data_IF_863462205188
#
_entry.id   IF_863462205188
#
_cell.length_a   1.000
_cell.length_b   1.000
_cell.length_c   1.000
_cell.angle_alpha   90.00
_cell.angle_beta   90.00
_cell.angle_gamma   90.00
#
_symmetry.space_group_name_H-M   'P 1'
#
loop_
_entity.id
_entity.type
_entity.pdbx_description
1 polymer ?
#
# COMPACT_ATOMS: atom_id res chain seq x y z
N UNK A 1 15.04 -9.42 13.80
CA UNK A 1 13.65 -9.74 14.63
C UNK A 1 12.98 -8.25 15.32
N UNK A 2 11.63 -8.57 14.97
CA UNK A 2 11.03 -7.40 16.09
C UNK A 2 11.24 -7.55 17.45
N UNK A 3 11.56 -6.18 17.80
CA UNK A 3 11.67 -5.81 19.30
C UNK A 3 10.49 -5.92 19.81
N UNK A 4 10.22 -5.62 21.47
CA UNK A 4 9.39 -5.23 21.75
C UNK A 4 9.11 -3.87 21.90
N UNK A 5 8.08 -3.21 22.16
CA UNK A 5 8.11 -1.41 21.61
C UNK A 5 6.36 -1.05 22.16
N UNK A 6 6.30 0.52 22.82
CA UNK A 6 4.90 1.09 23.32
C UNK A 6 4.88 2.04 22.68
N UNK A 7 5.14 2.54 21.42
CA UNK A 7 4.83 3.27 20.81
C UNK A 7 6.01 3.43 19.31
N UNK A 8 5.00 3.39 18.25
CA UNK A 8 6.37 3.71 17.64
C UNK A 8 7.13 4.87 17.04
N UNK A 9 7.83 4.68 16.50
CA UNK A 9 9.65 5.80 16.37
C UNK A 9 9.15 6.80 15.79
N UNK A 10 9.59 7.78 15.95
CA UNK A 10 8.82 9.02 14.75
C UNK A 10 10.90 9.77 14.15
N UNK A 11 10.52 9.22 12.84
CA UNK A 11 12.35 9.80 12.06
C UNK A 11 11.35 11.23 11.31
N UNK A 12 12.22 12.23 11.28
CA UNK A 12 12.51 13.18 11.14
C UNK A 12 13.15 13.73 9.63
N UNK A 13 12.29 13.77 8.58
CA UNK A 13 12.74 14.03 7.27
C UNK A 13 13.50 14.96 6.23
N UNK A 14 13.30 15.93 7.55
CA UNK A 14 13.11 17.55 7.35
C UNK A 14 14.82 17.90 6.42
N UNK A 15 15.91 16.74 7.13
CA UNK A 15 17.14 16.79 6.19
C UNK A 15 17.29 16.61 4.63
N UNK A 16 15.72 15.88 4.18
CA UNK A 16 15.76 15.78 2.97
C UNK A 16 14.74 17.11 1.74
N UNK A 17 14.25 17.89 2.90
CA UNK A 17 13.83 19.54 1.89
C UNK A 17 15.08 20.24 1.48
N UNK A 18 16.37 20.14 1.53
CA UNK A 18 17.23 20.52 1.44
C UNK A 18 17.67 19.73 -0.31
N UNK A 19 17.82 20.53 -1.56
CA UNK A 19 18.30 19.97 -2.96
C UNK A 19 19.83 18.92 -3.23
N UNK A 20 20.18 19.32 -1.60
CA UNK A 20 21.51 18.30 -1.52
C UNK A 20 21.96 18.25 0.37
N UNK A 21 21.47 17.24 0.28
CA UNK A 21 21.25 17.19 1.89
C UNK A 21 22.65 17.04 1.99
N UNK A 22 23.64 17.26 3.66
CA UNK A 22 25.12 17.09 3.94
C UNK A 22 25.04 15.23 3.91
N UNK A 23 26.10 14.61 3.54
CA UNK A 23 26.81 13.47 3.60
C UNK A 23 26.65 12.88 4.92
N UNK A 24 26.46 13.74 6.49
CA UNK A 24 26.28 13.56 7.51
C UNK A 24 25.15 13.19 7.78
N UNK A 25 24.02 13.84 7.61
CA UNK A 25 22.23 14.13 7.34
C UNK A 25 21.83 13.02 6.83
N UNK A 26 22.53 12.60 5.85
CA UNK A 26 21.89 11.21 4.51
C UNK A 26 22.57 9.88 5.84
N UNK A 27 23.56 9.91 6.23
CA UNK A 27 24.62 8.68 7.23
C UNK A 27 23.63 8.60 8.07
N UNK A 28 23.23 9.96 8.73
CA UNK A 28 22.40 9.59 10.13
C UNK A 28 20.68 9.08 9.79
N UNK A 29 20.58 9.69 8.79
CA UNK A 29 18.70 8.96 8.62
C UNK A 29 19.05 7.81 7.90
N UNK A 30 20.11 7.76 7.37
CA UNK A 30 19.85 6.24 6.87
C UNK A 30 20.29 5.31 7.99
N UNK A 31 21.10 5.41 9.03
CA UNK A 31 20.75 5.02 10.34
C UNK A 31 20.06 4.62 11.23
N UNK A 32 19.02 5.78 10.83
CA UNK A 32 17.91 5.44 11.64
C UNK A 32 16.76 4.91 11.23
N UNK A 33 16.69 5.12 9.66
CA UNK A 33 15.84 4.05 8.88
C UNK A 33 16.47 2.64 9.34
N UNK A 34 17.26 2.65 9.46
CA UNK A 34 17.79 0.53 9.18
C UNK A 34 17.60 0.44 10.65
N UNK A 35 17.64 1.32 11.81
CA UNK A 35 17.50 0.21 13.30
C UNK A 35 15.75 0.11 13.21
N UNK A 36 15.54 1.39 12.63
CA UNK A 36 13.74 1.46 12.93
C UNK A 36 13.33 0.06 12.33
N UNK A 37 13.51 -0.25 11.23
CA UNK A 37 13.15 -1.49 10.28
C UNK A 37 13.69 -2.61 10.49
N UNK A 38 14.60 -2.79 11.29
CA UNK A 38 15.47 -4.06 12.16
C UNK A 38 15.08 -4.10 12.65
N UNK A 39 13.78 -3.54 13.68
CA UNK A 39 13.62 -3.41 15.34
C UNK A 39 12.09 -3.39 14.68
N UNK A 40 11.80 -2.34 14.87
CA UNK A 40 10.00 -2.45 14.30
C UNK A 40 9.13 -2.20 13.37
N UNK A 41 10.02 -2.33 12.11
CA UNK A 41 9.57 -2.40 10.66
C UNK A 41 8.50 -1.49 10.49
N UNK A 42 7.93 -0.46 11.21
CA UNK A 42 6.99 0.95 11.45
C UNK A 42 7.58 1.64 11.99
N UNK A 43 7.30 3.50 11.24
CA UNK A 43 7.58 4.25 12.09
C UNK A 43 6.67 5.43 11.49
N UNK A 44 6.49 6.54 12.26
CA UNK A 44 6.20 7.78 11.72
C UNK A 44 7.06 8.69 10.48
N UNK A 45 7.47 9.37 9.92
CA UNK A 45 7.68 9.91 9.18
C UNK A 45 7.36 11.30 9.07
N UNK A 46 8.11 12.54 9.53
CA UNK A 46 7.15 14.19 9.63
C UNK A 46 8.44 14.55 9.00
N UNK A 47 7.47 15.97 8.32
CA UNK A 47 8.46 16.52 7.40
C UNK A 47 8.70 16.04 6.01
N UNK A 48 7.82 15.00 5.41
CA UNK A 48 8.22 14.39 4.60
C UNK A 48 8.20 15.88 3.47
N UNK A 49 8.85 15.82 2.45
CA UNK A 49 9.24 16.79 1.18
C UNK A 49 8.20 17.18 0.12
N UNK A 50 7.00 16.51 0.61
CA UNK A 50 5.92 16.75 -0.06
C UNK A 50 5.10 17.86 -0.26
N UNK A 51 4.82 18.62 -1.26
CA UNK A 51 3.78 19.72 -1.89
C UNK A 51 2.45 19.46 -0.69
N UNK A 52 1.64 18.13 -1.14
CA UNK A 52 0.87 18.03 -0.30
C UNK A 52 0.64 17.94 0.86
N UNK A 53 -0.11 18.89 1.66
CA UNK A 53 -0.53 18.98 3.25
C UNK A 53 -1.01 17.17 3.03
N UNK A 54 -0.81 17.15 4.51
CA UNK A 54 -2.05 15.87 4.67
C UNK A 54 -3.29 16.32 4.88
N UNK A 55 -4.02 17.78 5.11
CA UNK A 55 -4.88 18.03 4.76
C UNK A 55 -5.72 18.11 3.13
N UNK A 56 -4.70 18.00 2.43
CA UNK A 56 -4.39 18.24 0.79
C UNK A 56 -5.09 16.97 0.29
N UNK A 57 -4.28 15.60 1.19
CA UNK A 57 -4.65 14.08 0.37
C UNK A 57 -5.84 13.24 1.12
N UNK A 58 -6.51 14.19 2.36
CA UNK A 58 -7.68 14.36 2.58
C UNK A 58 -8.71 14.48 1.74
N UNK A 59 -8.80 15.76 1.45
CA UNK A 59 -9.49 16.55 0.42
C UNK A 59 -9.29 15.50 -0.54
N UNK A 60 -8.36 15.31 -1.80
CA UNK A 60 -8.60 14.49 -2.45
C UNK A 60 -9.27 13.03 -2.92
N UNK A 61 -8.84 12.19 -1.28
CA UNK A 61 -10.04 11.46 -0.67
C UNK A 61 -11.75 12.00 -0.86
N UNK A 62 -12.32 12.76 0.11
CA UNK A 62 -13.22 13.09 0.12
C UNK A 62 -13.95 13.65 -1.65
N UNK A 63 -13.17 14.33 -2.14
CA UNK A 63 -13.39 15.09 -3.10
C UNK A 63 -14.08 13.90 -4.29
N UNK A 64 -13.45 12.85 -4.56
CA UNK A 64 -13.88 11.83 -4.89
C UNK A 64 -14.59 11.15 -4.46
N UNK A 65 -14.92 10.50 -3.10
CA UNK A 65 -16.10 9.82 -2.41
C UNK A 65 -17.48 10.67 -2.42
N UNK A 66 -17.14 11.74 -2.81
CA UNK A 66 -18.61 12.61 -3.05
C UNK A 66 -18.99 12.98 -4.05
N UNK A 67 -18.55 12.56 -5.12
CA UNK A 67 -18.65 12.48 -6.87
C UNK A 67 -19.89 11.70 -6.63
N UNK A 68 -21.44 11.51 -7.50
CA UNK A 68 -22.08 10.60 -8.03
C UNK A 68 -22.08 9.86 -8.16
N UNK A 69 -22.86 8.69 -7.55
CA UNK A 69 -22.44 6.82 -7.42
C UNK A 69 -22.20 6.71 -8.83
N UNK A 70 -22.97 7.15 -9.99
CA UNK A 70 -22.75 6.45 -11.09
C UNK A 70 -21.91 7.15 -11.98
N UNK A 71 -21.05 8.33 -11.71
CA UNK A 71 -19.52 8.22 -11.94
C UNK A 71 -18.48 7.67 -11.04
N UNK A 72 -18.60 7.39 -10.17
CA UNK A 72 -17.90 6.47 -9.50
C UNK A 72 -17.76 5.03 -9.87
N UNK A 73 -19.13 4.66 -10.43
CA UNK A 73 -19.22 3.09 -10.74
C UNK A 73 -18.75 2.81 -12.25
N UNK A 74 -18.96 4.22 -13.03
CA UNK A 74 -17.91 4.21 -14.05
C UNK A 74 -16.87 4.47 -14.39
N UNK A 75 -15.66 4.52 -13.29
CA UNK A 75 -14.92 3.92 -13.41
C UNK A 75 -14.55 2.68 -12.58
N UNK A 76 -15.71 1.96 -11.79
CA UNK A 76 -15.40 0.78 -11.23
C UNK A 76 -14.62 -0.69 -12.08
N UNK A 77 -13.91 -1.09 -11.43
CA UNK A 77 -13.02 -2.18 -12.18
C UNK A 77 -14.35 -3.34 -12.56
N UNK A 78 -13.75 -4.10 -13.86
CA UNK A 78 -14.74 -4.95 -14.35
C UNK A 78 -15.34 -6.11 -13.52
N UNK A 79 -14.98 -6.82 -12.43
CA UNK A 79 -15.55 -7.50 -11.46
C UNK A 79 -16.30 -6.94 -11.16
N UNK A 80 -16.61 -5.75 -10.97
CA UNK A 80 -18.03 -4.64 -10.12
C UNK A 80 -19.02 -4.53 -11.23
N UNK A 81 -18.25 -3.90 -12.14
CA UNK A 81 -19.17 -3.42 -13.94
C UNK A 81 -18.32 -4.31 -14.32
N UNK A 82 -19.58 -5.54 -15.19
CA UNK A 82 -19.12 -5.93 -16.22
C UNK A 82 -18.79 -5.54 -17.70
N UNK A 83 -19.51 -4.43 -18.17
CA UNK A 83 -19.22 -3.22 -19.62
C UNK A 83 -17.91 -3.09 -19.07
N UNK A 84 -17.23 -2.72 -18.10
CA UNK A 84 -15.95 -1.69 -17.69
C UNK A 84 -14.13 -3.07 -18.36
N UNK A 85 -13.29 -2.36 -18.68
CA UNK A 85 -11.85 -2.50 -19.51
C UNK A 85 -11.37 -3.10 -18.26
N UNK A 86 -11.19 -2.45 -17.49
CA UNK A 86 -9.82 -1.82 -16.20
C UNK A 86 -10.56 -3.41 -15.62
N UNK A 87 -9.02 -3.76 -15.03
CA UNK A 87 -9.11 -5.32 -14.04
C UNK A 87 -8.20 -4.90 -12.90
N UNK A 88 -7.75 -3.98 -12.45
CA UNK A 88 -6.45 -3.91 -11.98
C UNK A 88 -7.13 -2.34 -11.67
N UNK A 89 -6.90 -0.84 -12.03
CA UNK A 89 -7.15 0.12 -11.13
C UNK A 89 -8.16 0.45 -11.36
N UNK A 90 -8.90 1.88 -10.70
CA UNK A 90 -10.03 2.40 -10.63
C UNK A 90 -11.53 1.93 -9.28
N UNK A 91 -11.87 2.21 -9.08
CA UNK A 91 -13.25 2.15 -7.62
C UNK A 91 -13.54 0.29 -8.25
N UNK A 92 -13.69 0.28 -6.53
CA UNK A 92 -14.65 -0.55 -5.80
C UNK A 92 -15.25 -0.11 -4.52
N UNK A 93 -16.44 -0.71 -5.03
CA UNK A 93 -18.01 -0.16 -4.15
C UNK A 93 -17.63 -0.71 -2.70
N UNK A 94 -18.59 -0.53 -1.98
CA UNK A 94 -19.04 -0.88 -0.42
C UNK A 94 -19.50 -2.17 -1.07
N UNK A 95 -19.39 -3.41 -0.17
CA UNK A 95 -20.45 -4.85 -0.82
C UNK A 95 -21.12 -5.11 0.60
N UNK A 96 -22.30 -4.68 0.20
CA UNK A 96 -23.10 -4.80 1.52
C UNK A 96 -23.45 -6.19 1.94
N UNK A 97 -23.61 -6.58 2.97
CA UNK A 97 -23.84 -8.26 3.55
C UNK A 97 -22.57 -9.01 4.13
N UNK A 98 -21.64 -8.41 3.09
CA UNK A 98 -19.80 -8.51 3.71
C UNK A 98 -19.43 -8.10 4.93
N UNK A 99 -19.65 -8.85 6.01
CA UNK A 99 -19.28 -8.50 7.57
C UNK A 99 -17.45 -8.37 7.57
N UNK A 100 -16.80 -8.02 6.77
CA UNK A 100 -15.52 -7.85 6.55
C UNK A 100 -15.34 -6.69 5.40
N UNK A 101 -16.08 -6.42 4.65
CA UNK A 101 -16.24 -4.96 3.58
C UNK A 101 -16.99 -4.09 3.64
N UNK A 102 -16.15 -3.16 4.52
CA UNK A 102 -17.08 -2.25 5.17
C UNK A 102 -16.44 -0.59 4.39
N UNK A 103 -16.17 -1.09 3.59
CA UNK A 103 -14.99 0.34 2.46
C UNK A 103 -15.06 -0.27 1.22
N UNK A 104 -15.03 0.77 0.32
CA UNK A 104 -14.84 1.73 -0.81
C UNK A 104 -13.76 1.99 -1.59
N UNK A 105 -13.04 2.10 -2.26
CA UNK A 105 -11.54 2.68 -2.79
C UNK A 105 -11.78 2.88 -4.10
N UNK A 106 -10.53 3.91 -4.33
CA UNK A 106 -10.42 4.09 -5.51
C UNK A 106 -8.61 3.78 -5.88
N UNK A 107 -8.50 3.06 -6.81
CA UNK A 107 -6.91 3.03 -6.73
C UNK A 107 -6.28 3.59 -8.52
N UNK A 108 -5.36 4.53 -8.34
CA UNK A 108 -4.32 4.64 -9.00
C UNK A 108 -3.20 4.01 -9.53
N UNK A 109 -2.55 4.30 -10.51
CA UNK A 109 -1.09 3.62 -10.85
C UNK A 109 -0.38 4.55 -11.26
N UNK A 110 0.76 4.84 -12.38
CA UNK A 110 2.07 5.55 -12.28
C UNK A 110 0.78 6.73 -13.44
N UNK A 111 0.88 7.75 -13.75
CA UNK A 111 0.48 8.25 -14.65
C UNK A 111 1.05 8.28 -16.38
N UNK A 112 2.28 7.60 -16.52
CA UNK A 112 2.61 7.27 -17.91
C UNK A 112 3.39 5.78 -17.30
N UNK A 113 2.44 4.59 -18.34
CA UNK A 113 3.22 3.44 -18.55
C UNK A 113 4.31 3.33 -19.35
N UNK A 114 5.24 3.03 -19.76
CA UNK A 114 6.22 2.35 -20.94
C UNK A 114 5.94 1.22 -21.43
N UNK A 115 4.82 1.38 -22.24
CA UNK A 115 4.17 0.17 -23.10
C UNK A 115 5.23 -0.38 -23.54
N UNK A 116 4.99 -1.80 -23.51
CA UNK A 116 6.33 -2.95 -23.74
C UNK A 116 5.91 -2.86 -24.54
N UNK A 117 7.33 -3.01 -25.57
CA UNK A 117 7.25 -3.04 -26.82
C UNK A 117 6.45 -4.27 -27.58
N UNK A 118 5.57 -3.74 -28.63
CA UNK A 118 5.21 -5.00 -29.15
C UNK A 118 5.48 -6.15 -29.29
N UNK A 119 5.23 -7.49 -28.76
CA UNK A 119 6.54 -8.63 -28.37
C UNK A 119 6.23 -9.87 -27.63
N UNK A 120 5.02 -10.59 -27.78
CA UNK A 120 4.53 -11.81 -26.89
C UNK A 120 5.08 -11.36 -25.00
N UNK A 121 4.08 -11.30 -24.59
CA UNK A 121 3.05 -12.53 -24.29
C UNK A 121 1.88 -12.13 -22.94
N UNK A 122 1.83 -11.09 -23.42
CA UNK A 122 0.29 -10.90 -21.88
C UNK A 122 -0.91 -11.06 -22.60
N UNK A 123 -1.25 -11.70 -23.68
CA UNK A 123 -2.58 -12.55 -24.22
C UNK A 123 -3.02 -13.44 -23.58
N UNK A 124 -2.84 -14.14 -22.12
CA UNK A 124 -2.80 -15.09 -21.44
C UNK A 124 -3.21 -14.89 -19.78
N UNK A 125 -2.90 -13.92 -19.38
CA UNK A 125 -3.70 -13.29 -17.87
C UNK A 125 -5.29 -12.14 -18.08
N UNK A 126 -6.03 -12.47 -17.87
CA UNK A 126 -7.14 -11.86 -17.58
C UNK A 126 -7.06 -10.48 -16.76
N UNK A 127 -5.97 -10.15 -16.11
CA UNK A 127 -5.28 -9.41 -15.08
C UNK A 127 -4.42 -8.61 -15.77
N UNK A 128 -4.73 -7.39 -16.05
CA UNK A 128 -3.68 -6.35 -16.55
C UNK A 128 -2.92 -5.25 -15.47
N UNK A 129 -1.86 -5.51 -14.84
CA UNK A 129 -0.81 -4.34 -14.05
C UNK A 129 -0.68 -3.92 -14.51
N UNK A 130 -0.47 -2.98 -15.76
CA UNK A 130 0.47 -2.20 -16.08
C UNK A 130 -1.10 -1.37 -16.77
N UNK A 131 -2.46 -1.54 -17.21
CA UNK A 131 -3.35 -1.09 -17.74
C UNK A 131 -3.60 0.70 -17.14
N UNK A 132 -3.73 1.58 -18.14
CA UNK A 132 -3.94 2.90 -17.87
C UNK A 132 -5.25 2.98 -16.37
N UNK A 133 -4.38 4.22 -15.89
CA UNK A 133 -5.68 4.69 -14.94
C UNK A 133 -7.04 4.87 -15.61
N UNK A 134 -7.85 4.38 -14.68
CA UNK A 134 -9.57 5.30 -15.36
C UNK A 134 -9.96 6.31 -14.54
N UNK A 135 -10.48 7.38 -15.07
CA UNK A 135 -10.65 8.60 -14.05
C UNK A 135 -12.21 8.87 -14.61
N UNK A 136 -12.86 9.79 -13.11
CA UNK A 136 -14.26 10.24 -13.43
C UNK A 136 -14.04 11.33 -14.47
N UNK A 137 -15.09 12.05 -14.75
CA UNK A 137 -16.12 12.42 -15.44
C UNK A 137 -14.76 14.35 -15.21
N UNK A 138 -14.24 15.37 -16.08
CA UNK A 138 -13.23 16.22 -15.37
C UNK A 138 -14.45 17.22 -15.33
N UNK A 139 -15.62 17.33 -15.67
CA UNK A 139 -16.74 17.87 -15.27
C UNK A 139 -17.08 17.75 -13.82
N UNK A 140 -16.65 16.43 -13.39
CA UNK A 140 -17.60 16.05 -11.72
C UNK A 140 -16.02 15.86 -10.90
N UNK A 141 -15.09 15.69 -11.26
CA UNK A 141 -14.07 15.76 -10.34
C UNK A 141 -12.79 16.81 -10.67
N UNK A 142 -12.66 17.55 -11.52
CA UNK A 142 -12.26 18.84 -11.52
C UNK A 142 -10.85 18.59 -11.87
N UNK A 143 -10.02 18.98 -11.42
CA UNK A 143 -8.60 18.64 -11.05
C UNK A 143 -7.94 17.51 -10.36
N UNK A 144 -8.71 17.11 -9.93
CA UNK A 144 -8.24 15.86 -8.91
C UNK A 144 -7.01 14.80 -9.81
N UNK A 145 -7.72 14.55 -11.16
CA UNK A 145 -6.86 13.50 -12.05
C UNK A 145 -5.25 13.98 -11.24
N UNK A 146 -4.77 15.31 -11.92
CA UNK A 146 -3.88 16.30 -12.04
C UNK A 146 -3.50 16.10 -10.50
N UNK A 147 -4.27 16.17 -9.71
CA UNK A 147 -3.71 16.35 -8.22
C UNK A 147 -3.18 14.76 -7.47
N UNK A 148 -3.75 14.03 -8.11
CA UNK A 148 -3.87 12.57 -7.41
C UNK A 148 -2.45 11.32 -8.42
N UNK A 149 -2.01 12.30 -10.12
CA UNK A 149 -1.62 12.19 -10.53
C UNK A 149 0.40 12.66 -10.08
N UNK A 150 0.13 13.91 -9.49
CA UNK A 150 1.09 14.47 -8.85
C UNK A 150 1.27 14.18 -7.26
N UNK A 151 0.44 13.84 -6.86
CA UNK A 151 0.94 13.17 -5.84
C UNK A 151 1.23 11.42 -5.47
N UNK A 152 0.98 10.97 -6.17
CA UNK A 152 1.70 9.52 -6.50
C UNK A 152 3.21 9.58 -6.64
N UNK A 153 3.16 10.52 -8.11
CA UNK A 153 5.37 10.94 -8.09
C UNK A 153 5.74 10.98 -7.15
N UNK A 154 5.04 12.05 -6.19
CA UNK A 154 5.56 12.88 -5.14
C UNK A 154 6.66 11.39 -4.37
N UNK A 155 4.91 10.35 -3.95
CA UNK A 155 5.15 9.32 -3.09
C UNK A 155 5.84 8.73 -3.97
N UNK A 156 6.32 8.09 -4.87
CA UNK A 156 7.17 7.33 -5.84
C UNK A 156 8.11 7.88 -5.46
N UNK A 157 8.51 9.31 -5.56
CA UNK A 157 9.80 9.95 -5.40
C UNK A 157 10.64 9.93 -4.25
N UNK A 158 9.97 10.02 -3.25
CA UNK A 158 10.04 10.36 -1.69
C UNK A 158 10.43 8.46 -1.28
N UNK A 159 9.59 7.42 -2.02
CA UNK A 159 10.13 5.74 -1.45
C UNK A 159 11.21 5.40 -2.20
N UNK A 160 11.65 6.04 -3.05
CA UNK A 160 12.62 5.84 -4.10
C UNK A 160 13.78 6.76 -3.35
N UNK A 161 13.86 7.92 -2.47
CA UNK A 161 15.11 8.05 -1.53
C UNK A 161 14.96 7.60 -0.34
N UNK A 162 13.97 7.29 -0.20
CA UNK A 162 14.04 6.04 1.48
C UNK A 162 14.62 4.85 0.95
N UNK A 163 14.47 4.21 -0.31
CA UNK A 163 15.20 3.20 -0.57
C UNK A 163 17.05 3.36 -0.75
N UNK A 164 17.21 4.37 -1.70
CA UNK A 164 18.69 4.62 -1.78
C UNK A 164 19.34 4.99 -0.66
N UNK A 165 18.90 5.09 1.03
CA UNK A 165 18.92 5.28 1.80
C UNK A 165 18.90 4.19 2.66
N UNK A 166 18.12 3.41 2.55
CA UNK A 166 18.11 1.85 3.35
C UNK A 166 19.19 1.20 2.09
N UNK A 167 19.62 0.84 0.92
CA UNK A 167 20.43 0.64 0.17
C UNK A 167 21.84 1.16 0.82
N UNK A 168 22.26 2.17 1.38
CA UNK A 168 23.30 2.80 1.66
C UNK A 168 23.30 2.28 3.22
N UNK A 169 22.31 1.62 3.90
CA UNK A 169 22.34 1.52 5.43
C UNK A 169 22.73 0.04 5.02
N UNK A 170 22.27 -0.79 3.99
CA UNK A 170 22.62 -2.51 3.60
C UNK A 170 24.23 -2.41 3.65
N UNK A 171 24.90 -1.84 3.36
CA UNK A 171 26.11 -1.14 3.01
C UNK A 171 26.29 -1.38 1.03
N UNK A 172 25.31 -1.08 0.62
CA UNK A 172 25.04 -0.96 -1.22
C UNK A 172 25.20 0.34 -1.66
N UNK A 173 25.35 -0.02 -2.74
CA UNK A 173 25.11 1.65 -3.36
C UNK A 173 24.02 2.47 -3.52
N UNK A 174 23.90 3.76 -3.39
CA UNK A 174 22.45 4.35 -3.13
C UNK A 174 21.59 4.12 -4.14
N UNK A 175 22.02 3.75 -5.35
CA UNK A 175 21.31 3.36 -6.72
C UNK A 175 20.92 1.90 -6.78
N UNK A 176 21.35 1.17 -6.15
CA UNK A 176 21.29 -0.78 -6.22
C UNK A 176 19.86 -0.80 -6.00
N UNK A 177 18.61 0.06 -5.59
CA UNK A 177 17.37 -0.41 -5.65
C UNK A 177 16.60 0.74 -7.04
N UNK A 178 17.55 1.01 -8.02
CA UNK A 178 17.25 2.29 -8.78
C UNK A 178 16.30 1.11 -9.94
N UNK A 179 16.52 -0.12 -10.50
CA UNK A 179 15.77 -0.66 -11.29
C UNK A 179 14.11 -1.28 -10.56
N UNK A 180 13.88 -1.25 -9.57
CA UNK A 180 13.03 -1.23 -8.77
C UNK A 180 11.62 -0.23 -9.46
N UNK A 181 12.17 1.09 -10.15
CA UNK A 181 11.62 2.22 -10.31
C UNK A 181 10.81 2.04 -11.63
N UNK A 182 12.03 1.47 -12.40
CA UNK A 182 11.46 1.10 -13.81
C UNK A 182 10.14 -0.17 -13.91
N UNK A 183 8.74 0.90 -14.78
CA UNK A 183 7.98 0.12 -14.63
C UNK A 183 7.52 -0.04 -13.57
N UNK A 184 7.45 0.96 -12.16
CA UNK A 184 7.10 0.40 -11.14
C UNK A 184 5.00 -0.34 -11.06
N UNK A 185 5.26 -0.81 -10.45
CA UNK A 185 3.30 -0.68 -10.16
C UNK A 185 2.85 -0.25 -9.10
N UNK A 186 3.61 0.87 -8.11
CA UNK A 186 3.43 1.11 -7.27
C UNK A 186 1.35 1.71 -7.44
N UNK A 187 0.86 1.86 -5.93
CA UNK A 187 -0.39 1.84 -5.86
C UNK A 187 -0.37 3.06 -5.02
N UNK A 188 -1.31 4.28 -5.46
CA UNK A 188 -2.02 5.23 -4.52
C UNK A 188 -3.51 4.44 -4.38
N UNK A 189 -3.58 4.12 -3.01
CA UNK A 189 -4.93 3.56 -2.81
C UNK A 189 -6.00 5.00 -2.23
N UNK A 190 -7.06 5.48 -2.43
CA UNK A 190 -7.67 6.00 -1.34
C UNK A 190 -9.21 4.97 -0.80
N UNK A 191 -8.95 5.22 0.03
CA UNK A 191 -9.95 4.27 0.92
C UNK A 191 -10.81 5.17 2.14
N UNK A 192 -12.53 4.58 2.17
CA UNK A 192 -13.21 5.05 2.63
C UNK A 192 -13.92 4.18 3.18
N UNK A 193 -13.87 4.36 4.28
CA UNK A 193 -15.24 3.61 5.60
C UNK A 193 -15.94 4.73 5.87
N UNK A 194 -17.05 4.16 5.60
CA UNK A 194 -18.31 4.75 6.36
C UNK A 194 -18.69 4.66 7.68
N UNK A 195 -19.27 5.84 8.24
CA UNK A 195 -19.78 5.44 9.58
C UNK A 195 -20.51 4.44 10.11
N UNK A 196 -20.21 3.67 10.77
CA UNK A 196 -20.56 2.03 11.12
C UNK A 196 -21.53 2.54 12.41
N UNK A 197 -22.87 2.11 12.49
CA UNK A 197 -23.60 1.89 13.55
C UNK A 197 -22.78 1.24 14.87
N UNK A 198 -22.80 2.19 16.26
CA UNK A 198 -22.39 1.30 17.22
C UNK A 198 -22.38 0.05 17.69
N UNK A 199 -21.61 -0.90 16.72
CA UNK A 199 -22.17 -2.06 17.46
C UNK A 199 -21.48 -2.16 18.44
N UNK A 200 -22.78 -2.71 19.33
CA UNK A 200 -22.71 -3.48 21.02
C UNK A 200 -21.75 -4.62 20.44
N UNK A 201 -20.61 -4.58 21.39
CA UNK A 201 -20.00 -5.53 21.16
C UNK A 201 -20.35 -6.99 22.00
N UNK A 202 -20.95 -7.92 21.45
CA UNK A 202 -21.51 -8.86 22.44
C UNK A 202 -20.54 -9.53 22.67
N UNK A 203 -19.93 -9.54 23.66
CA UNK A 203 -19.17 -10.60 24.21
C UNK A 203 -17.33 -9.80 24.46
N UNK A 204 -17.01 -8.09 24.35
CA UNK A 204 -16.16 -7.73 24.36
C UNK A 204 -14.89 -8.08 23.26
N UNK A 205 -15.23 -8.90 21.77
CA UNK A 205 -14.96 -8.97 20.84
C UNK A 205 -14.45 -7.62 20.11
N UNK A 206 -12.94 -7.47 20.10
CA UNK A 206 -12.48 -6.73 18.82
C UNK A 206 -13.11 -6.42 17.49
N UNK A 207 -14.00 -5.57 16.94
CA UNK A 207 -14.34 -5.55 15.73
C UNK A 207 -13.77 -5.13 14.70
N UNK A 208 -12.81 -5.63 13.68
CA UNK A 208 -11.76 -5.51 12.81
C UNK A 208 -12.27 -4.86 11.42
N UNK A 209 -11.51 -4.02 11.03
CA UNK A 209 -11.87 -3.39 9.45
C UNK A 209 -11.25 -3.79 8.78
N UNK A 210 -9.72 -4.52 9.29
CA UNK A 210 -8.93 -5.63 8.67
C UNK A 210 -8.52 -6.19 9.44
N UNK A 211 -8.08 -7.32 8.91
CA UNK A 211 -7.83 -8.40 10.36
C UNK A 211 -5.88 -8.45 9.90
N UNK A 212 -5.48 -9.08 10.67
CA UNK A 212 -3.97 -9.04 11.16
C UNK A 212 -3.18 -9.70 10.28
N UNK A 213 -2.07 -9.20 9.35
CA UNK A 213 -1.56 -8.85 7.90
C UNK A 213 -0.25 -8.56 7.91
N UNK A 214 0.79 -9.13 7.15
CA UNK A 214 1.40 -8.14 6.78
C UNK A 214 1.55 -7.96 5.68
N UNK A 215 2.33 -6.61 4.93
CA UNK A 215 2.41 -6.14 3.45
C UNK A 215 3.03 -7.25 2.61
N UNK A 216 2.34 -7.69 1.09
CA UNK A 216 3.25 -7.87 1.04
C UNK A 216 4.66 -7.64 -0.05
N UNK A 217 4.78 -6.26 -0.28
CA UNK A 217 5.26 -5.62 -1.07
C UNK A 217 6.49 -5.25 -0.61
N UNK A 218 7.23 -4.00 -0.85
CA UNK A 218 8.48 -3.74 -0.52
C UNK A 218 8.37 -2.35 0.68
N UNK A 219 7.41 -1.23 0.29
CA UNK A 219 7.42 -0.42 1.32
C UNK A 219 5.93 0.33 1.04
N UNK A 220 5.37 0.44 2.43
CA UNK A 220 4.14 1.08 2.50
C UNK A 220 4.58 2.15 2.75
N UNK A 221 3.25 3.56 2.45
CA UNK A 221 3.39 4.77 2.83
C UNK A 221 1.86 5.36 3.70
N UNK A 222 1.66 5.47 4.62
CA UNK A 222 -0.04 5.43 4.97
C UNK A 222 -0.05 6.72 5.53
N UNK A 223 -1.24 7.88 4.63
CA UNK A 223 -1.80 8.86 5.56
C UNK A 223 -3.12 8.19 6.07
N UNK A 224 -2.55 8.21 7.30
CA UNK A 224 -4.05 7.96 8.56
C UNK A 224 -4.73 9.50 8.75
N UNK A 225 -5.83 9.15 8.86
CA UNK A 225 -6.63 10.66 9.74
C UNK A 225 -6.64 10.48 11.28
N UNK A 226 -7.41 11.49 11.79
CA UNK A 226 -7.52 11.30 12.78
C UNK A 226 -8.69 10.45 13.93
N UNK A 227 -9.21 10.00 12.80
CA UNK A 227 -9.98 8.35 13.73
C UNK A 227 -8.94 7.23 14.17
N UNK A 228 -7.93 6.90 13.79
CA UNK A 228 -6.92 6.11 13.86
C UNK A 228 -7.49 4.45 13.44
N UNK A 229 -7.21 3.85 14.40
CA UNK A 229 -7.49 1.98 14.59
C UNK A 229 -6.63 1.42 14.10
N UNK A 230 -5.21 1.59 13.47
CA UNK A 230 -4.01 0.64 13.27
C UNK A 230 -3.40 0.40 14.28
N UNK A 231 -2.83 -1.13 14.51
CA UNK A 231 -2.09 -1.41 15.58
C UNK A 231 -1.21 -2.32 14.90
N UNK A 232 0.12 -2.00 15.70
CA UNK A 232 0.99 -3.32 15.16
C UNK A 232 1.18 -4.05 16.40
N UNK A 233 1.74 -5.56 16.06
CA UNK A 233 2.40 -6.65 16.44
C UNK A 233 3.30 -6.48 16.72
N UNK A 234 3.94 -5.92 18.51
CA UNK A 234 5.32 -6.07 19.04
C UNK A 234 5.83 -7.38 19.05
N UNK A 235 7.51 -7.48 19.80
CA UNK A 235 7.82 -9.04 20.00
C UNK A 235 7.18 -9.75 21.46
N UNK A 236 6.50 -9.12 22.39
CA UNK A 236 5.81 -9.47 23.18
C UNK A 236 4.15 -9.93 22.94
N UNK A 237 4.24 -9.90 21.47
CA UNK A 237 2.65 -10.33 21.38
C UNK A 237 1.19 -9.14 21.59
N UNK A 238 1.89 -8.16 21.69
CA UNK A 238 0.79 -7.09 22.07
C UNK A 238 0.83 -6.32 20.95
N UNK A 239 -0.35 -5.98 20.87
CA UNK A 239 -1.07 -4.96 19.75
C UNK A 239 -1.20 -3.12 20.35
N UNK A 240 0.55 -2.86 19.58
CA UNK A 240 0.28 -1.29 20.29
C UNK A 240 -0.53 -0.36 19.11
N UNK A 241 -1.16 0.55 19.58
CA UNK A 241 -1.77 1.47 18.92
C UNK A 241 -0.76 2.20 18.05
N UNK A 242 -1.47 2.48 16.43
CA UNK A 242 -0.41 3.96 15.93
C UNK A 242 -1.10 4.68 16.07
N UNK A 243 -1.49 5.78 16.83
CA UNK A 243 -2.45 7.14 16.98
C UNK A 243 -2.47 7.51 15.90
N UNK A 244 -3.24 8.99 15.65
CA UNK A 244 -2.91 10.02 14.72
C UNK A 244 -1.72 11.03 14.97
N UNK A 245 -0.72 10.60 14.27
CA UNK A 245 0.31 12.06 14.43
C UNK A 245 0.26 13.03 13.18
N UNK A 246 -0.31 14.17 13.75
CA UNK A 246 -0.10 15.27 12.83
C UNK A 246 0.70 15.94 11.57
N UNK A 247 0.66 15.78 10.23
CA UNK A 247 1.77 15.65 9.71
C UNK A 247 2.70 14.52 9.09
N UNK A 248 2.36 13.39 9.76
CA UNK A 248 3.24 11.91 9.25
C UNK A 248 2.89 11.58 8.50
N UNK A 249 3.56 10.46 7.79
CA UNK A 249 3.21 9.27 7.30
C UNK A 249 3.83 8.30 7.91
N UNK A 250 2.83 7.22 8.28
CA UNK A 250 3.45 5.95 8.88
C UNK A 250 3.74 5.37 7.50
N UNK A 251 4.97 4.79 7.74
CA UNK A 251 6.02 3.93 6.68
C UNK A 251 6.03 2.61 7.67
N UNK A 252 6.08 1.68 6.59
CA UNK A 252 6.22 0.02 6.79
C UNK A 252 6.92 -0.69 5.82
N UNK A 253 7.68 -1.60 6.32
CA UNK A 253 8.07 -2.48 5.41
C UNK A 253 7.35 -3.99 5.38
N UNK A 254 7.65 -4.31 3.67
CA UNK A 254 6.77 -5.50 3.12
C UNK A 254 7.47 -6.35 3.17
N UNK A 255 6.92 -7.75 2.88
CA UNK A 255 7.75 -9.29 3.01
C UNK A 255 8.78 -8.91 1.77
N UNK A 256 8.57 -9.14 1.09
CA UNK A 256 9.66 -8.70 -0.16
C UNK A 256 10.56 -8.08 0.34
N UNK A 257 10.92 -6.39 1.16
CA UNK A 257 11.62 -5.99 1.36
C UNK A 257 12.61 -6.67 2.96
N UNK A 258 11.96 -7.68 3.18
CA UNK A 258 12.49 -8.29 4.34
C UNK A 258 13.32 -9.23 3.85
N UNK A 259 12.78 -10.09 2.76
CA UNK A 259 13.77 -11.17 2.43
C UNK A 259 15.05 -10.12 1.39
N UNK A 260 14.57 -9.14 0.69
CA UNK A 260 15.68 -8.42 -0.17
C UNK A 260 16.54 -7.91 1.05
N UNK A 261 16.11 -7.28 1.96
CA UNK A 261 17.82 -6.86 3.08
C UNK A 261 18.01 -8.62 3.91
N UNK A 262 18.07 -9.65 3.18
CA UNK A 262 18.63 -10.55 3.55
C UNK A 262 18.24 -10.97 5.49
N UNK A 263 16.69 -10.50 5.50
CA UNK A 263 16.14 -10.84 6.90
C UNK A 263 16.71 -9.63 7.92
N UNK A 264 17.38 -8.33 7.25
CA UNK A 264 18.06 -7.48 8.61
C UNK A 264 16.56 -6.67 8.51
N UNK A 265 15.66 -6.95 8.27
CA UNK A 265 14.40 -5.43 7.94
C UNK A 265 13.25 -6.73 8.29
N UNK A 266 12.11 -6.01 8.69
CA UNK A 266 11.10 -6.71 9.42
C UNK A 266 10.17 -6.35 9.10
N UNK A 267 8.90 -7.38 8.39
CA UNK A 267 7.98 -6.88 8.02
C UNK A 267 7.01 -7.23 9.00
N UNK A 268 5.83 -6.02 9.88
CA UNK A 268 5.94 -6.50 11.29
C UNK A 268 3.77 -6.34 11.23
N UNK A 269 3.77 -7.68 11.75
CA UNK A 269 2.02 -7.83 11.19
C UNK A 269 1.29 -6.52 12.31
N UNK A 270 0.16 -6.05 11.55
CA UNK A 270 -0.67 -5.31 11.87
C UNK A 270 -1.98 -5.15 11.33
N UNK A 271 -2.89 -4.67 11.79
CA UNK A 271 -4.67 -4.69 11.91
C UNK A 271 -4.96 -2.94 12.39
N UNK A 272 -6.24 -2.82 11.30
CA UNK A 272 -6.98 -1.96 11.88
C UNK A 272 -8.50 -2.44 12.54
N UNK A 273 -8.30 -2.10 13.80
CA UNK A 273 -9.56 -1.95 14.53
C UNK A 273 -10.95 -0.83 14.07
N UNK A 274 -12.04 -1.39 14.26
CA UNK A 274 -13.02 -0.50 14.36
C UNK A 274 -13.07 0.36 15.26
N UNK A 275 -13.65 1.71 15.58
CA UNK A 275 -13.30 2.37 16.61
C UNK A 275 -14.36 1.90 17.23
N UNK A 276 -14.63 1.62 18.46
CA UNK A 276 -16.08 1.31 19.06
C UNK A 276 -16.30 2.37 19.78
N UNK A 277 -16.00 3.86 19.63
CA UNK A 277 -16.79 5.24 19.65
C UNK A 277 -18.26 5.40 18.40
N UNK A 278 -17.49 4.91 17.73
CA UNK A 278 -19.23 5.16 16.29
C UNK A 278 -18.30 6.48 15.94
N UNK A 279 -16.34 6.42 16.04
CA UNK A 279 -16.10 7.45 15.12
C UNK A 279 -16.50 7.71 13.70
N UNK A 280 -17.61 8.88 13.96
CA UNK A 280 -17.59 9.76 13.05
C UNK A 280 -16.52 10.84 12.54
N UNK A 281 -15.36 10.84 11.91
CA UNK A 281 -14.88 11.40 11.03
C UNK A 281 -14.95 12.96 11.25
N UNK A 282 -14.19 14.11 11.29
CA UNK A 282 -14.51 15.27 12.27
C UNK A 282 -15.76 16.16 11.31
N UNK A 283 -16.02 15.56 9.87
CA UNK A 283 -17.04 16.23 9.48
C UNK A 283 -18.24 14.40 9.07
N UNK A 284 -18.03 14.06 9.82
CA UNK A 284 -19.37 12.70 9.74
C UNK A 284 -18.92 11.61 8.48
N UNK A 285 -18.22 12.03 7.99
CA UNK A 285 -17.78 10.66 6.66
C UNK A 285 -16.96 9.87 7.11
N UNK A 286 -16.99 9.15 8.66
CA UNK A 286 -16.29 8.38 9.02
C UNK A 286 -14.72 8.10 8.93
N UNK A 287 -13.99 7.00 8.58
CA UNK A 287 -12.84 7.46 8.41
C UNK A 287 -12.10 6.95 6.84
N UNK A 288 -11.08 8.00 6.13
CA UNK A 288 -10.68 8.04 5.12
C UNK A 288 -9.14 7.46 5.67
N UNK A 289 -8.28 6.51 4.35
CA UNK A 289 -7.06 5.71 4.65
C UNK A 289 -6.24 6.01 3.45
N UNK A 290 -5.14 6.99 3.26
CA UNK A 290 -4.83 6.67 1.97
C UNK A 290 -3.37 6.07 1.33
N UNK A 291 -3.09 4.96 1.31
CA UNK A 291 -1.61 4.00 1.58
C UNK A 291 -1.44 4.43 0.06
N UNK A 292 -0.02 4.14 -0.41
CA UNK A 292 0.70 4.55 -1.40
C UNK A 292 1.88 2.81 -1.20
N UNK A 293 1.68 2.09 -1.83
CA UNK A 293 2.17 0.51 -1.72
C UNK A 293 3.25 1.04 -3.28
N UNK A 294 4.65 1.04 -2.28
CA UNK A 294 5.75 1.34 -3.51
C UNK A 294 5.88 -0.48 -3.67
N UNK A 295 5.78 -0.72 -5.38
CA UNK A 295 6.19 -2.00 -6.15
C UNK A 295 6.74 -1.75 -7.09
N UNK A 296 7.91 -2.67 -7.53
CA UNK A 296 8.63 -3.18 -8.29
C UNK A 296 7.67 -3.61 -9.46
N UNK A 297 8.54 -3.03 -10.74
CA UNK A 297 7.88 -3.59 -12.24
C UNK A 297 7.42 -4.86 -12.53
N UNK A 298 6.62 -4.97 -13.25
CA UNK A 298 6.48 -6.59 -13.13
C UNK A 298 7.74 -7.72 -13.68
N UNK A 299 8.58 -6.38 -14.59
CA UNK A 299 9.87 -7.56 -15.02
C UNK A 299 11.18 -7.30 -13.98
N UNK A 300 10.66 -6.66 -12.92
CA UNK A 300 11.71 -6.74 -12.43
C UNK A 300 12.33 -7.52 -11.37
N UNK A 301 13.53 -8.16 -11.80
CA UNK A 301 14.30 -9.51 -10.65
C UNK A 301 14.50 -8.19 -9.31
N UNK A 302 13.67 -9.09 -8.62
CA UNK A 302 14.32 -8.81 -6.97
C UNK A 302 14.65 -9.71 -6.50
N UNK A 303 15.92 -9.00 -5.35
CA UNK A 303 16.81 -10.44 -5.36
C UNK A 303 17.73 -9.97 -3.64
N UNK A 304 17.91 -10.77 -3.13
CA UNK A 304 18.20 -10.37 -1.81
C UNK A 304 19.70 -9.88 -1.72
N UNK A 305 20.06 -8.64 -1.12
CA UNK A 305 21.47 -7.91 -1.17
C UNK A 305 22.33 -8.71 -0.71
N UNK A 306 21.94 -10.13 -0.43
CA UNK A 306 23.49 -11.05 -0.32
C UNK A 306 23.72 -11.74 -1.32
N UNK A 307 23.08 -11.78 -1.91
CA UNK A 307 22.92 -13.16 -3.64
C UNK A 307 21.88 -13.89 -3.48
N UNK A 308 21.72 -14.29 -4.49
CA UNK A 308 21.45 -15.82 -4.54
C UNK A 308 20.25 -15.70 -5.65
N UNK A 309 18.98 -16.71 -5.93
CA UNK A 309 18.32 -16.85 -6.58
C UNK A 309 17.13 -15.25 -6.58
N UNK A 310 17.01 -14.96 -8.01
CA UNK A 310 16.03 -13.53 -8.11
C UNK A 310 14.99 -14.07 -8.19
N UNK A 311 13.57 -13.01 -8.01
CA UNK A 311 11.93 -12.96 -8.08
C UNK A 311 11.49 -12.46 -8.74
N UNK A 312 10.73 -13.17 -10.25
CA UNK A 312 10.30 -11.89 -11.09
C UNK A 312 9.29 -11.50 -10.60
N UNK A 313 9.53 -10.14 -10.29
CA UNK A 313 7.96 -9.51 -9.47
C UNK A 313 6.73 -9.90 -9.83
N UNK A 314 6.39 -9.52 -11.22
CA UNK A 314 5.42 -9.90 -11.99
C UNK A 314 4.41 -11.18 -11.72
N UNK A 315 5.14 -12.63 -11.63
CA UNK A 315 5.35 -13.18 -10.98
C UNK A 315 4.60 -14.07 -9.95
N UNK A 316 5.30 -12.65 -8.49
CA UNK A 316 5.59 -13.12 -7.54
C UNK A 316 4.00 -12.76 -7.05
N UNK A 317 3.43 -11.37 -7.28
CA UNK A 317 2.53 -10.62 -6.85
C UNK A 317 1.29 -10.87 -7.36
N UNK A 318 1.08 -11.85 -8.98
CA UNK A 318 0.26 -12.90 -9.48
C UNK A 318 -0.11 -13.72 -8.59
N UNK A 319 0.88 -14.73 -7.86
CA UNK A 319 0.95 -16.06 -7.05
C UNK A 319 0.02 -14.86 -6.22
N UNK A 320 0.17 -14.15 -5.13
CA UNK A 320 -0.33 -13.73 -4.20
C UNK A 320 -1.80 -13.15 -4.97
N UNK A 321 -1.83 -12.43 -5.85
CA UNK A 321 -3.54 -12.18 -5.96
C UNK A 321 -4.13 -13.00 -6.29
N UNK A 322 -3.57 -14.26 -6.95
CA UNK A 322 -4.15 -15.46 -6.80
C UNK A 322 -4.92 -16.24 -5.61
N UNK A 323 -4.29 -15.77 -4.65
CA UNK A 323 -5.04 -15.86 -3.19
C UNK A 323 -6.47 -14.89 -2.67
N UNK A 324 -6.45 -14.03 -3.18
CA UNK A 324 -7.70 -12.77 -2.81
C UNK A 324 -8.65 -13.20 -3.79
N UNK A 325 -9.75 -13.22 -3.22
CA UNK A 325 -11.03 -13.68 -3.63
C UNK A 325 -11.08 -12.43 -5.00
N UNK A 326 -11.26 -10.83 -4.98
CA UNK A 326 -11.59 -10.39 -6.12
C UNK A 326 -10.70 -10.92 -7.70
N UNK A 327 -9.42 -11.68 -7.23
CA UNK A 327 -8.78 -12.06 -8.34
C UNK A 327 -8.47 -13.49 -8.77
N UNK A 328 -8.86 -14.33 -7.76
CA UNK A 328 -9.23 -15.76 -8.01
C UNK A 328 -9.23 -16.26 -9.52
N UNK A 329 -10.45 -15.85 -10.14
CA UNK A 329 -11.00 -16.00 -11.42
C UNK A 329 -10.23 -14.86 -12.98
N UNK A 330 -9.22 -14.39 -12.33
CA UNK A 330 -8.51 -13.51 -12.93
C UNK A 330 -6.82 -13.88 -13.19
N UNK A 331 -6.58 -14.59 -12.28
CA UNK A 331 -5.40 -15.36 -12.30
C UNK A 331 -4.87 -16.75 -12.88
N UNK A 332 -6.35 -17.52 -12.31
CA UNK A 332 -6.25 -18.88 -12.70
C UNK A 332 -5.61 -19.45 -14.05
N UNK A 333 -4.44 -19.65 -13.87
CA UNK A 333 -4.07 -20.22 -15.86
C UNK A 333 -4.93 -21.93 -15.27
N UNK A 334 -5.15 -22.47 -16.55
CA UNK A 334 -6.34 -23.63 -16.67
C UNK A 334 -5.01 -24.39 -16.62
N UNK A 335 -4.70 -25.59 -15.41
CA UNK A 335 -3.53 -26.48 -15.29
C UNK A 335 -4.03 -27.32 -16.91
N UNK A 336 -2.90 -27.56 -17.73
CA UNK A 336 -2.38 -29.06 -18.25
C UNK A 336 -2.56 -29.99 -17.33
N UNK A 337 -3.40 -30.72 -17.69
CA UNK A 337 -4.08 -32.00 -16.96
C UNK A 337 -2.52 -32.92 -16.78
N UNK A 338 -2.59 -32.98 -15.80
CA UNK A 338 -1.41 -33.94 -14.94
C UNK A 338 -1.57 -33.38 -13.20
N UNK A 339 -2.19 -35.11 -12.66
CA UNK A 339 -1.53 -35.24 -11.07
C UNK A 339 -2.05 -35.03 -10.32
N UNK A 340 -3.23 -35.84 -8.99
CA UNK A 340 -3.76 -35.27 -8.16
C UNK A 340 -1.93 -34.89 -6.85
N UNK A 341 -2.02 -34.15 -6.35
CA UNK A 341 -1.04 -34.15 -4.85
C UNK A 341 -1.95 -33.44 -4.12
N UNK A 342 -2.02 -33.88 -2.98
CA UNK A 342 -2.84 -33.26 -1.58
C UNK A 342 -2.63 -31.65 -1.41
N UNK A 343 -3.78 -31.14 -0.93
CA UNK A 343 -4.05 -29.71 -0.46
C UNK A 343 -3.90 -29.98 1.11
N UNK A 344 -2.27 -28.85 1.44
CA UNK A 344 -1.86 -29.02 2.94
C UNK A 344 -3.39 -27.25 3.13
N UNK A 345 -3.29 -26.64 4.51
CA UNK A 345 -4.45 -26.32 5.14
C UNK A 345 -4.08 -24.68 4.54
N UNK A 346 -5.17 -23.98 3.75
CA UNK A 346 -5.29 -22.85 3.57
C UNK A 346 -5.50 -21.63 4.62
N UNK A 347 -4.40 -20.88 4.73
CA UNK A 347 -4.73 -19.43 5.66
C UNK A 347 -5.55 -18.52 4.35
N UNK A 348 -6.21 -18.24 4.88
CA UNK A 348 -6.88 -17.32 4.21
C UNK A 348 -6.58 -15.67 4.54
N UNK A 349 -5.94 -15.34 4.08
CA UNK A 349 -6.12 -13.44 3.79
C UNK A 349 -7.33 -12.39 3.39
N UNK A 350 -8.08 -12.51 4.34
CA UNK A 350 -9.06 -11.69 3.91
C UNK A 350 -9.56 -10.37 3.57
#
# INVERSE_FOLDING_TARGET
MTTSFSSLPIVDLSSLSHPSPSLEDQSRLSKELYNVFATTGFAYLTNAPLTYSHSDVFTLAKDFFTIPEDEKMRVAKQTFVKGNRNTYRGYFPLQPGKQDNLKEGFEVGPATHSVPTEGKESRRSKLDLNEENVWPRAETFGDGRQKLEKLHNELQSLSSTLLSLLATALGKPADYFASYLGNSLSTLRLLHYPPQEPARSVDGEVKLCCTPHTDSGILTLLHQDQTGGLEVLNAEEQWVPAPYVPGSIVVNIGDLMAQVSGGRFVATMHRVRTNSGGAQGADGMGRFSVPFFFEPGEQCMVRSVDGGEGILYGQHIRRKMGTWVEYKDLVEERPMDEGVVERGPVVEAY
#
